data_IF_066995646016
#
_entry.id   IF_066995646016
#
_cell.length_a   1.000
_cell.length_b   1.000
_cell.length_c   1.000
_cell.angle_alpha   90.00
_cell.angle_beta   90.00
_cell.angle_gamma   90.00
#
_symmetry.space_group_name_H-M   'P 1'
#
loop_
_entity.id
_entity.type
_entity.pdbx_description
1 polymer ?
#
# COMPACT_ATOMS: atom_id res chain seq x y z
N UNK A 1 -23.66 -11.64 2.49
CA UNK A 1 -22.63 -11.17 1.78
C UNK A 1 -22.02 -10.31 1.23
N UNK A 2 -22.33 -9.13 2.20
CA UNK A 2 -21.70 -8.42 2.40
C UNK A 2 -20.21 -8.04 2.79
N UNK A 3 -20.14 -9.10 4.34
CA UNK A 3 -18.73 -8.79 4.91
C UNK A 3 -18.18 -9.81 4.15
N UNK A 4 -18.23 -10.71 3.36
CA UNK A 4 -17.09 -11.46 2.69
C UNK A 4 -16.78 -10.73 1.95
N UNK A 5 -17.39 -10.01 0.60
CA UNK A 5 -16.75 -8.88 -0.53
C UNK A 5 -16.02 -8.07 0.15
N UNK A 6 -16.93 -6.97 1.32
CA UNK A 6 -15.70 -6.28 2.17
C UNK A 6 -14.68 -6.59 2.58
N UNK A 7 -14.12 -7.83 2.86
CA UNK A 7 -12.70 -9.13 3.28
C UNK A 7 -11.67 -8.78 2.19
N UNK A 8 -12.58 -9.37 0.92
CA UNK A 8 -12.10 -9.48 -0.66
C UNK A 8 -11.43 -8.26 -1.13
N UNK A 9 -12.32 -7.08 -0.85
CA UNK A 9 -11.84 -5.82 -1.06
C UNK A 9 -10.24 -5.49 -0.64
N UNK A 10 -10.60 -5.60 0.63
CA UNK A 10 -9.43 -5.32 1.88
C UNK A 10 -8.40 -6.02 1.28
N UNK A 11 -8.20 -7.44 1.39
CA UNK A 11 -7.28 -8.23 0.95
C UNK A 11 -6.55 -7.61 -0.23
N UNK A 12 -7.57 -7.33 -1.28
CA UNK A 12 -6.86 -6.98 -2.81
C UNK A 12 -5.53 -5.58 -2.42
N UNK A 13 -6.96 -4.89 -1.61
CA UNK A 13 -6.07 -3.66 -1.61
C UNK A 13 -4.76 -3.67 -0.79
N UNK A 14 -4.77 -4.75 0.30
CA UNK A 14 -3.11 -4.75 1.39
C UNK A 14 -2.59 -5.58 -0.10
N UNK A 15 -2.83 -6.39 -1.10
CA UNK A 15 -2.16 -6.86 -1.75
C UNK A 15 -1.38 -5.83 -2.75
N UNK A 16 -2.27 -5.15 -3.70
CA UNK A 16 -1.58 -4.25 -4.36
C UNK A 16 -0.99 -3.06 -3.61
N UNK A 17 -0.95 -2.69 -2.26
CA UNK A 17 -0.11 -1.83 -1.41
C UNK A 17 1.49 -2.66 -1.06
N UNK A 18 1.36 -3.73 -1.20
CA UNK A 18 2.93 -4.80 -1.27
C UNK A 18 3.19 -4.83 -2.58
N UNK A 19 2.47 -4.76 -3.36
CA UNK A 19 3.18 -4.63 -4.99
C UNK A 19 3.89 -3.46 -5.37
N UNK A 20 3.26 -2.97 -4.65
CA UNK A 20 3.71 -0.94 -4.63
C UNK A 20 4.75 -0.89 -3.81
N UNK A 21 4.80 -1.01 -2.82
CA UNK A 21 5.88 -1.45 -2.04
C UNK A 21 7.08 -2.09 -2.61
N UNK A 22 7.31 -2.76 -3.32
CA UNK A 22 8.34 -3.64 -4.02
C UNK A 22 8.78 -2.76 -4.94
N UNK A 23 8.06 -2.37 -5.99
CA UNK A 23 8.78 -1.59 -6.79
C UNK A 23 8.65 0.06 -6.94
N UNK A 24 7.93 0.81 -5.99
CA UNK A 24 7.99 2.13 -5.86
C UNK A 24 9.38 3.01 -4.35
N UNK A 25 10.37 1.88 -4.37
CA UNK A 25 10.77 2.49 -3.52
C UNK A 25 11.86 3.64 -4.13
N UNK A 26 12.28 4.56 -3.42
CA UNK A 26 12.89 5.90 -4.04
C UNK A 26 13.81 6.50 -2.61
N UNK A 27 14.74 6.65 -3.06
CA UNK A 27 15.36 7.47 -1.11
C UNK A 27 15.29 9.04 -0.98
N UNK A 28 14.76 9.22 0.01
CA UNK A 28 13.85 10.51 -0.02
C UNK A 28 15.34 11.34 0.33
N UNK A 29 16.61 10.92 0.95
CA UNK A 29 17.97 12.09 1.10
C UNK A 29 18.42 11.29 0.29
N UNK A 30 19.74 12.29 -0.16
CA UNK A 30 21.13 11.51 -0.74
C UNK A 30 22.03 11.14 0.00
N UNK A 31 22.62 9.76 0.55
CA UNK A 31 23.33 9.64 1.49
C UNK A 31 22.73 8.70 2.56
N UNK A 32 21.47 8.98 2.70
CA UNK A 32 20.47 8.15 3.84
C UNK A 32 19.57 7.23 2.89
N UNK A 33 20.04 6.17 2.71
CA UNK A 33 19.56 5.12 2.27
C UNK A 33 17.78 4.21 2.69
N UNK A 34 18.08 4.66 4.20
CA UNK A 34 17.28 4.00 4.78
C UNK A 34 15.92 4.48 4.78
N UNK A 35 15.86 5.97 4.57
CA UNK A 35 14.78 6.91 4.61
C UNK A 35 14.03 7.01 3.33
N UNK A 36 12.81 5.95 2.99
CA UNK A 36 12.59 5.47 1.55
C UNK A 36 11.29 6.08 1.29
N UNK A 37 10.51 6.71 0.47
CA UNK A 37 9.01 6.94 0.12
C UNK A 37 8.71 5.75 -0.84
N UNK A 38 7.59 5.62 -0.65
CA UNK A 38 6.60 4.63 -1.62
C UNK A 38 5.48 4.79 -1.95
N UNK A 39 4.44 4.63 -2.88
CA UNK A 39 3.30 4.39 -3.01
C UNK A 39 2.84 3.64 -2.16
N UNK A 40 3.21 3.00 -1.39
CA UNK A 40 2.11 1.47 -1.20
C UNK A 40 1.16 2.28 0.16
N UNK A 41 1.46 3.66 0.40
CA UNK A 41 0.25 4.40 1.37
C UNK A 41 -1.12 4.78 0.79
N UNK A 42 -1.31 4.78 -0.57
CA UNK A 42 -2.36 5.07 -1.77
C UNK A 42 -3.80 3.91 -1.12
N UNK A 43 -3.52 3.03 -1.65
CA UNK A 43 -4.30 1.83 -1.56
C UNK A 43 -4.71 1.14 0.10
N UNK A 44 -4.26 1.81 0.53
CA UNK A 44 -4.03 1.69 2.55
C UNK A 44 -4.78 2.55 2.76
N UNK A 45 -4.72 3.26 2.15
CA UNK A 45 -5.70 4.83 2.85
C UNK A 45 -7.07 5.14 2.39
N UNK A 46 -7.24 3.60 1.10
CA UNK A 46 -8.64 3.54 0.68
C UNK A 46 -9.43 2.48 1.54
N UNK A 47 -9.17 1.71 2.22
CA UNK A 47 -9.64 0.92 3.22
C UNK A 47 -10.76 1.21 4.19
N UNK A 48 -10.17 2.32 4.84
CA UNK A 48 -11.83 2.50 5.53
C UNK A 48 -12.75 3.53 4.93
N UNK A 49 -12.73 3.52 3.41
CA UNK A 49 -13.80 3.74 2.45
C UNK A 49 -14.75 2.69 2.27
N UNK A 50 -14.57 1.95 2.64
CA UNK A 50 -15.13 0.55 1.78
C UNK A 50 -15.23 -0.52 3.52
#
# INVERSE_FOLDING_TARGET
>A
MHRTQRLSVIALLAALSFILMLISQFPIIPGATFLKMDFSFIPISLVPFY
#
